data_IF_818411658249
#
_entry.id   IF_818411658249
#
_cell.length_a   1.000
_cell.length_b   1.000
_cell.length_c   1.000
_cell.angle_alpha   90.00
_cell.angle_beta   90.00
_cell.angle_gamma   90.00
#
_symmetry.space_group_name_H-M   'P 1'
#
loop_
_entity.id
_entity.type
_entity.pdbx_description
1 polymer ?
#
# COMPACT_ATOMS: atom_id res chain seq x y z
N UNK A 1 -70.53 15.49 -1.27
CA UNK A 1 -69.06 15.13 -1.31
C UNK A 1 -68.42 13.81 -1.68
N UNK A 2 -67.81 14.72 -3.31
CA UNK A 2 -67.18 14.05 -4.31
C UNK A 2 -65.93 13.70 -4.15
N UNK A 3 -66.28 12.19 -3.58
CA UNK A 3 -64.83 11.07 -3.84
C UNK A 3 -64.29 11.14 -4.79
N UNK A 4 -62.94 11.62 -5.06
CA UNK A 4 -62.37 11.54 -6.24
C UNK A 4 -61.38 10.18 -6.57
N UNK A 5 -61.53 8.85 -6.69
CA UNK A 5 -61.04 8.44 -6.70
C UNK A 5 -59.37 8.51 -7.88
N UNK A 6 -58.11 8.72 -7.10
CA UNK A 6 -56.67 8.88 -8.28
C UNK A 6 -56.98 7.68 -8.79
N UNK A 7 -56.55 7.15 -9.67
CA UNK A 7 -56.14 6.00 -10.37
C UNK A 7 -54.88 5.57 -9.96
N UNK A 8 -53.98 4.73 -9.24
CA UNK A 8 -53.42 4.05 -8.80
C UNK A 8 -53.06 3.15 -10.01
N UNK A 9 -51.94 4.01 -10.87
CA UNK A 9 -51.48 2.88 -11.97
C UNK A 9 -50.31 1.68 -11.01
N UNK A 10 -51.06 1.17 -11.36
CA UNK A 10 -49.39 -0.10 -11.15
C UNK A 10 -48.56 -0.15 -11.82
N UNK A 11 -47.49 -0.23 -11.73
CA UNK A 11 -46.18 -0.35 -12.25
C UNK A 11 -46.51 -1.93 -13.12
N UNK A 12 -46.03 -2.06 -14.18
CA UNK A 12 -45.95 -3.79 -14.66
C UNK A 12 -45.16 -4.56 -14.74
N UNK A 13 -44.97 -5.63 -14.92
CA UNK A 13 -43.95 -6.65 -14.63
C UNK A 13 -42.76 -5.68 -15.49
N UNK A 14 -42.69 -5.90 -16.71
CA UNK A 14 -42.02 -5.60 -17.21
C UNK A 14 -41.25 -4.54 -17.17
N UNK A 15 -41.65 -3.53 -16.65
CA UNK A 15 -41.39 -2.21 -16.46
C UNK A 15 -39.82 -2.22 -15.44
N UNK A 16 -40.48 -3.20 -14.43
CA UNK A 16 -39.39 -3.57 -13.08
C UNK A 16 -38.81 -4.58 -13.92
N UNK A 17 -38.81 -5.30 -14.34
CA UNK A 17 -37.73 -6.82 -15.42
C UNK A 17 -36.70 -5.78 -16.01
N UNK A 18 -36.83 -4.71 -16.74
CA UNK A 18 -36.27 -3.96 -17.05
C UNK A 18 -35.21 -2.78 -16.70
N UNK A 19 -35.75 -2.61 -15.52
CA UNK A 19 -34.88 -1.63 -14.57
C UNK A 19 -34.30 -2.37 -13.85
N UNK A 20 -34.24 -4.01 -13.21
CA UNK A 20 -33.49 -4.64 -12.63
C UNK A 20 -32.18 -5.45 -13.63
N UNK A 21 -32.35 -5.71 -14.87
CA UNK A 21 -31.44 -6.30 -15.79
C UNK A 21 -30.28 -4.78 -15.51
N UNK A 22 -30.95 -3.41 -16.42
CA UNK A 22 -30.54 -2.30 -16.43
C UNK A 22 -29.44 -1.85 -15.03
N UNK A 23 -29.70 -2.08 -13.71
CA UNK A 23 -28.97 -1.96 -12.88
C UNK A 23 -28.07 -2.84 -13.30
N UNK A 24 -28.50 -4.53 -12.92
CA UNK A 24 -27.64 -5.26 -12.72
C UNK A 24 -26.13 -5.20 -14.20
N UNK A 25 -26.38 -4.82 -15.20
CA UNK A 25 -25.82 -4.63 -16.33
C UNK A 25 -24.59 -3.82 -15.74
N UNK A 26 -24.79 -2.38 -14.86
CA UNK A 26 -24.24 -1.15 -14.55
C UNK A 26 -23.47 -1.59 -13.31
N UNK A 27 -24.09 -2.32 -12.58
CA UNK A 27 -23.61 -2.64 -11.63
C UNK A 27 -22.12 -3.88 -11.94
N UNK A 28 -22.23 -4.76 -12.72
CA UNK A 28 -21.26 -5.57 -12.99
C UNK A 28 -20.17 -4.95 -13.94
N UNK A 29 -20.52 -3.63 -14.97
CA UNK A 29 -19.81 -3.14 -15.18
C UNK A 29 -18.91 -2.07 -13.86
N UNK A 30 -19.37 -1.80 -13.09
CA UNK A 30 -19.01 -0.73 -12.15
C UNK A 30 -17.64 -1.52 -10.90
N UNK A 31 -18.53 -2.41 -10.69
CA UNK A 31 -17.63 -3.69 -10.41
C UNK A 31 -16.48 -3.80 -10.48
N UNK A 32 -15.97 -4.23 -11.66
CA UNK A 32 -14.56 -4.63 -12.29
C UNK A 32 -14.13 -2.92 -12.39
N UNK A 33 -14.47 -1.95 -13.03
CA UNK A 33 -13.96 -0.80 -12.79
C UNK A 33 -13.69 -0.21 -11.29
N UNK A 34 -14.06 -0.76 -10.51
CA UNK A 34 -13.32 0.02 -9.22
C UNK A 34 -12.39 -0.66 -8.72
N UNK A 35 -12.55 -1.62 -8.45
CA UNK A 35 -10.85 -2.31 -8.05
C UNK A 35 -9.54 -1.64 -8.50
N UNK A 36 -9.35 -1.82 -9.88
CA UNK A 36 -8.61 -0.83 -10.66
C UNK A 36 -8.12 0.84 -10.00
N UNK A 37 -9.35 1.33 -9.80
CA UNK A 37 -9.49 2.74 -9.75
C UNK A 37 -8.84 2.76 -7.90
N UNK A 38 -9.25 2.05 -6.95
CA UNK A 38 -8.62 1.88 -5.91
C UNK A 38 -7.55 1.50 -5.69
N UNK A 39 -6.82 0.52 -6.92
CA UNK A 39 -5.41 0.05 -6.12
C UNK A 39 -4.36 1.17 -6.61
N UNK A 40 -4.77 2.35 -8.03
CA UNK A 40 -4.36 3.54 -8.09
C UNK A 40 -4.50 4.56 -6.93
N UNK A 41 -5.29 4.99 -6.18
CA UNK A 41 -5.42 5.55 -5.23
C UNK A 41 -4.39 5.57 -4.12
N UNK A 42 -4.15 4.12 -3.72
CA UNK A 42 -3.42 3.26 -2.98
C UNK A 42 -2.11 3.38 -3.61
N UNK A 43 -1.33 3.06 -4.45
CA UNK A 43 -0.30 3.31 -4.64
C UNK A 43 0.18 4.69 -4.39
N UNK A 44 -0.95 5.93 -5.06
CA UNK A 44 -0.55 7.29 -5.15
C UNK A 44 -0.17 7.92 -3.49
N UNK A 45 -0.96 7.12 -2.55
CA UNK A 45 -0.63 7.28 -1.25
C UNK A 45 0.47 6.53 -0.60
N UNK A 46 0.93 5.34 -1.33
CA UNK A 46 2.21 4.47 -0.86
C UNK A 46 3.39 5.48 -1.00
N UNK A 47 3.60 5.91 -2.50
CA UNK A 47 4.52 6.64 -3.16
C UNK A 47 4.56 8.02 -2.47
N UNK A 48 3.51 8.34 -2.38
CA UNK A 48 3.89 9.70 -1.70
C UNK A 48 4.28 9.98 -0.08
N UNK A 49 3.92 8.31 0.58
CA UNK A 49 4.31 8.09 1.71
C UNK A 49 6.12 7.61 1.70
N UNK A 50 6.08 6.52 0.95
CA UNK A 50 7.99 6.73 0.18
C UNK A 50 8.70 7.58 0.13
N UNK A 51 8.34 8.60 -0.44
CA UNK A 51 8.89 10.07 -0.91
C UNK A 51 9.18 10.47 -0.04
N UNK A 52 8.31 10.91 1.08
CA UNK A 52 8.25 11.74 2.43
C UNK A 52 9.34 10.99 3.71
N UNK A 53 9.31 9.23 3.65
CA UNK A 53 10.27 8.78 3.93
C UNK A 53 11.41 8.98 3.76
N UNK A 54 11.76 8.89 2.63
CA UNK A 54 13.04 8.80 1.73
C UNK A 54 13.46 10.45 1.60
N UNK A 55 12.74 11.73 1.97
CA UNK A 55 13.28 12.74 1.89
C UNK A 55 14.12 13.07 3.67
N UNK A 56 13.03 12.37 4.27
CA UNK A 56 13.64 12.14 5.83
C UNK A 56 14.86 11.69 6.67
N UNK A 57 14.64 10.01 6.15
CA UNK A 57 15.94 9.75 5.45
C UNK A 57 17.25 10.25 5.37
N UNK A 58 16.69 10.94 3.97
CA UNK A 58 18.46 11.50 3.62
C UNK A 58 18.39 12.88 4.62
N UNK A 59 17.73 13.51 4.82
CA UNK A 59 17.98 14.60 5.81
C UNK A 59 18.53 14.65 6.99
N UNK A 60 18.42 13.59 7.75
CA UNK A 60 18.17 13.12 8.94
C UNK A 60 20.08 12.36 8.74
N UNK A 61 20.45 12.08 7.12
CA UNK A 61 21.65 11.47 6.66
C UNK A 61 22.50 12.66 6.67
N UNK A 62 22.14 13.54 6.01
CA UNK A 62 22.90 15.45 5.82
C UNK A 62 23.33 15.54 7.14
N UNK A 63 22.10 15.74 8.26
CA UNK A 63 22.18 16.28 9.65
C UNK A 63 23.46 15.13 10.78
N UNK A 64 23.33 13.81 10.34
CA UNK A 64 24.29 13.61 11.57
C UNK A 64 25.22 12.43 10.95
N UNK A 65 25.70 12.97 9.81
CA UNK A 65 26.39 12.02 8.49
C UNK A 65 26.53 10.45 8.76
N UNK A 66 25.19 9.84 9.21
CA UNK A 66 24.79 8.47 9.37
C UNK A 66 23.54 8.26 8.83
N UNK A 67 23.07 7.14 7.95
CA UNK A 67 21.92 6.82 8.28
C UNK A 67 20.69 6.36 9.66
N UNK A 68 19.97 6.43 9.53
CA UNK A 68 19.00 5.88 10.91
C UNK A 68 19.56 4.68 11.42
N UNK A 69 19.59 4.06 12.59
CA UNK A 69 20.20 3.41 12.49
C UNK A 69 18.94 2.03 13.23
N UNK A 70 19.26 0.85 13.53
CA UNK A 70 17.95 0.30 14.17
C UNK A 70 16.84 -0.47 13.06
N UNK A 71 17.21 -1.04 12.30
CA UNK A 71 17.29 -1.82 10.95
C UNK A 71 17.22 -3.67 11.16
N UNK A 72 15.95 -3.91 11.30
CA UNK A 72 14.80 -3.87 10.34
C UNK A 72 13.62 -3.01 10.80
N UNK A 73 12.99 -2.00 9.89
CA UNK A 73 12.10 -1.46 10.62
C UNK A 73 10.56 -1.43 9.72
N UNK A 74 9.35 -1.00 10.35
CA UNK A 74 8.18 -1.30 9.68
C UNK A 74 8.38 0.00 9.23
N UNK A 75 7.81 0.60 8.28
CA UNK A 75 7.32 2.18 7.69
C UNK A 75 5.84 2.53 8.61
N UNK A 76 5.31 3.66 9.05
CA UNK A 76 4.21 3.81 9.00
C UNK A 76 3.95 3.74 10.57
N UNK A 77 5.05 3.06 10.97
CA UNK A 77 4.50 2.31 12.54
C UNK A 77 3.26 1.42 12.50
N UNK A 78 2.82 1.05 11.42
CA UNK A 78 2.16 0.04 10.90
C UNK A 78 2.63 -1.38 11.04
N UNK A 79 1.62 -2.35 11.83
CA UNK A 79 1.89 -3.86 11.83
C UNK A 79 0.86 -4.62 12.01
N UNK A 80 0.86 -5.77 10.89
CA UNK A 80 -0.41 -6.75 11.13
C UNK A 80 -0.76 -7.99 10.95
N UNK A 81 1.20 -8.20 10.74
CA UNK A 81 1.93 -9.68 10.87
C UNK A 81 2.35 -10.33 11.62
N UNK A 82 2.40 -11.62 11.71
CA UNK A 82 3.72 -12.08 12.58
C UNK A 82 2.52 -12.73 13.88
N UNK A 83 3.36 -13.56 14.40
CA UNK A 83 2.52 -14.31 15.82
C UNK A 83 1.99 -12.85 16.61
N UNK A 84 2.94 -12.36 17.07
CA UNK A 84 2.51 -10.80 17.68
C UNK A 84 1.86 -9.54 17.11
N UNK A 85 1.32 -10.07 15.16
CA UNK A 85 0.74 -8.58 15.10
C UNK A 85 1.59 -7.12 15.56
N UNK A 86 2.76 -7.11 15.15
CA UNK A 86 3.87 -6.76 15.49
C UNK A 86 4.92 -6.44 14.24
N UNK A 87 4.80 -7.45 13.11
CA UNK A 87 5.55 -7.36 12.01
C UNK A 87 4.33 -6.69 10.96
N UNK A 88 5.46 -6.36 9.86
CA UNK A 88 4.84 -5.57 8.65
C UNK A 88 5.49 -6.31 7.46
N UNK A 89 6.44 -8.15 7.92
CA UNK A 89 6.88 -8.56 6.73
C UNK A 89 6.98 -10.30 7.99
N UNK A 90 6.62 -11.30 6.86
CA UNK A 90 6.57 -12.32 7.51
C UNK A 90 7.73 -13.16 7.07
N UNK A 91 9.36 -12.34 6.18
CA UNK A 91 9.94 -12.90 6.24
C UNK A 91 11.16 -13.34 7.15
N UNK A 92 12.28 -14.18 7.22
CA UNK A 92 12.64 -14.87 8.41
C UNK A 92 13.58 -13.95 9.09
N UNK A 93 13.73 -12.60 8.92
CA UNK A 93 14.20 -11.51 9.71
C UNK A 93 13.13 -10.57 10.58
N UNK A 94 11.81 -11.16 9.92
CA UNK A 94 10.84 -9.62 10.62
C UNK A 94 10.82 -8.61 10.96
N UNK A 95 10.43 -8.01 10.14
CA UNK A 95 10.23 -6.79 9.92
C UNK A 95 9.51 -5.71 11.17
N UNK A 96 9.79 -5.41 12.06
CA UNK A 96 8.96 -5.43 13.02
C UNK A 96 8.62 -4.10 12.99
N UNK A 97 7.36 -2.77 14.05
CA UNK A 97 7.28 -1.98 14.56
C UNK A 97 8.99 -1.64 15.29
N UNK A 98 9.17 -0.38 14.81
CA UNK A 98 10.53 0.17 15.63
C UNK A 98 10.71 1.99 15.75
N UNK A 99 10.13 1.40 17.05
CA UNK A 99 9.87 3.41 17.43
C UNK A 99 11.33 4.07 17.90
N UNK A 100 12.46 3.91 17.77
CA UNK A 100 13.73 4.27 17.68
C UNK A 100 13.68 4.89 16.53
N UNK A 101 13.54 3.56 15.38
CA UNK A 101 13.27 4.24 13.88
C UNK A 101 12.51 5.18 13.97
N UNK A 102 11.26 5.32 14.01
CA UNK A 102 10.09 6.05 13.85
C UNK A 102 10.78 7.15 14.61
N UNK A 103 11.39 7.35 15.81
CA UNK A 103 11.62 8.89 16.84
C UNK A 103 13.09 9.11 16.20
N UNK A 104 13.83 9.13 15.45
CA UNK A 104 14.73 9.50 15.06
C UNK A 104 14.59 10.05 13.83
N UNK A 105 13.79 9.64 13.13
CA UNK A 105 13.04 10.86 11.86
C UNK A 105 12.22 11.50 11.81
N UNK A 106 11.55 11.38 13.01
CA UNK A 106 10.16 12.31 13.36
C UNK A 106 10.84 13.37 13.46
N UNK A 107 11.93 14.20 13.94
CA UNK A 107 12.26 15.79 13.23
C UNK A 107 12.24 16.53 11.98
N UNK A 108 12.43 14.99 11.14
CA UNK A 108 11.86 15.51 9.79
C UNK A 108 10.91 15.14 8.57
N UNK A 109 9.72 14.50 10.16
CA UNK A 109 8.25 14.79 8.99
C UNK A 109 7.82 15.29 9.62
N UNK A 110 6.36 16.19 9.35
CA UNK A 110 5.92 16.86 9.29
C UNK A 110 4.75 15.71 10.52
N UNK A 111 4.46 15.21 9.97
CA UNK A 111 3.78 13.56 10.82
C UNK A 111 4.13 12.43 10.06
N UNK A 112 4.44 11.35 10.87
CA UNK A 112 4.57 9.63 10.45
C UNK A 112 3.82 9.45 9.07
N UNK A 113 4.12 9.55 7.63
CA UNK A 113 3.31 9.52 6.59
C UNK A 113 2.35 7.93 7.01
N UNK A 114 0.95 7.59 6.87
CA UNK A 114 0.48 6.78 6.76
C UNK A 114 0.18 6.38 5.68
N UNK A 115 0.48 4.79 5.52
CA UNK A 115 0.25 4.06 4.61
C UNK A 115 -1.01 3.61 4.56
N UNK A 116 -1.23 2.29 3.00
CA UNK A 116 -1.98 1.43 2.97
C UNK A 116 -1.56 0.48 4.08
N UNK A 117 -2.78 -0.36 4.92
CA UNK A 117 -2.44 -1.72 5.43
C UNK A 117 -2.32 -2.97 5.58
N UNK A 118 -2.79 -2.87 3.77
CA UNK A 118 -3.21 -4.04 3.22
C UNK A 118 -2.31 -5.24 2.63
N UNK A 119 -2.59 -6.73 3.44
CA UNK A 119 -1.07 -7.52 3.09
C UNK A 119 -1.56 -7.98 1.49
N UNK A 120 0.01 -7.94 0.76
CA UNK A 120 0.31 -8.50 -0.25
C UNK A 120 1.15 -9.97 -0.14
N UNK A 121 0.91 -10.74 -0.85
CA UNK A 121 1.91 -11.70 -0.69
C UNK A 121 2.98 -12.00 -1.88
N UNK A 122 4.46 -12.06 -1.75
CA UNK A 122 4.90 -12.64 -2.59
C UNK A 122 5.48 -13.54 -2.25
N UNK A 123 6.83 -13.81 -3.43
CA UNK A 123 6.92 -15.61 -3.58
C UNK A 123 8.70 -15.00 -3.61
N UNK A 124 9.26 -16.07 -3.36
CA UNK A 124 11.16 -15.93 -3.55
C UNK A 124 11.02 -17.63 -3.99
N UNK A 125 11.03 -18.47 -5.36
CA UNK A 125 11.27 -19.44 -5.78
C UNK A 125 10.08 -20.46 -4.97
N UNK A 126 9.69 -21.51 -4.12
CA UNK A 126 8.88 -21.86 -3.46
C UNK A 126 7.77 -21.30 -2.19
N UNK A 127 8.84 -20.51 -1.85
CA UNK A 127 8.47 -19.82 -0.42
C UNK A 127 7.74 -18.85 -0.62
N UNK A 128 6.79 -18.62 0.09
CA UNK A 128 5.76 -17.45 0.17
C UNK A 128 5.73 -16.57 1.50
N UNK A 129 5.66 -15.36 1.74
CA UNK A 129 6.07 -14.10 2.28
C UNK A 129 4.62 -13.10 1.91
N UNK A 130 4.34 -12.50 3.43
CA UNK A 130 3.52 -11.72 3.44
C UNK A 130 4.00 -10.19 3.80
N UNK A 131 3.23 -9.63 3.42
CA UNK A 131 4.21 -8.27 3.31
C UNK A 131 2.65 -6.85 3.80
N UNK A 132 3.14 -5.82 4.27
CA UNK A 132 2.34 -4.66 4.82
C UNK A 132 2.45 -3.26 4.03
N UNK A 133 1.49 -3.10 3.05
CA UNK A 133 1.58 -2.19 2.29
C UNK A 133 2.16 -1.25 2.44
N UNK A 134 2.31 -0.38 3.52
CA UNK A 134 3.19 -0.11 4.34
C UNK A 134 4.79 0.70 3.44
N UNK A 135 5.20 -0.84 3.41
CA UNK A 135 6.80 -0.96 3.08
C UNK A 135 7.47 -0.92 4.29
N UNK A 136 8.75 -0.91 3.92
CA UNK A 136 9.94 -0.80 4.95
C UNK A 136 11.08 -0.75 5.15
N UNK A 137 11.79 -0.20 6.25
CA UNK A 137 13.14 -0.12 5.77
C UNK A 137 14.16 -0.53 6.62
N UNK A 138 15.67 -1.12 5.46
CA UNK A 138 16.00 -2.40 5.78
C UNK A 138 17.34 -2.07 4.81
N UNK A 139 18.36 -3.07 4.92
CA UNK A 139 19.48 -3.31 4.28
C UNK A 139 19.35 -4.10 3.00
N UNK A 140 19.47 -3.94 1.80
CA UNK A 140 20.10 -4.69 0.81
C UNK A 140 21.53 -4.21 0.04
N UNK A 141 21.92 -5.26 0.01
CA UNK A 141 23.19 -5.34 -0.55
C UNK A 141 24.38 -4.79 0.19
N UNK A 142 23.88 -4.58 1.59
CA UNK A 142 25.03 -3.57 2.34
C UNK A 142 24.82 -2.50 2.61
N UNK A 143 23.68 -1.46 1.89
CA UNK A 143 23.35 -0.25 2.08
C UNK A 143 22.10 -0.10 2.73
N UNK A 144 21.76 0.85 3.32
CA UNK A 144 20.08 1.38 3.21
C UNK A 144 19.20 1.43 2.47
N UNK A 145 18.34 0.99 2.37
CA UNK A 145 17.40 0.84 1.54
C UNK A 145 15.76 0.92 1.87
N UNK A 146 15.07 0.98 1.06
CA UNK A 146 13.55 1.04 1.62
C UNK A 146 12.48 0.27 0.28
N UNK A 147 12.05 -0.72 0.65
CA UNK A 147 11.54 -1.87 0.73
C UNK A 147 9.72 -1.45 0.40
N UNK A 148 9.12 -1.83 -0.74
CA UNK A 148 7.60 -1.48 -0.71
C UNK A 148 6.68 -1.85 -2.35
N UNK A 149 5.94 -1.72 -2.30
CA UNK A 149 5.40 -2.05 -3.58
C UNK A 149 4.06 -1.60 -3.86
N UNK A 150 3.43 -1.57 -5.45
CA UNK A 150 2.62 -0.98 -6.09
C UNK A 150 1.80 -1.96 -6.97
N UNK A 151 0.58 -1.73 -5.97
CA UNK A 151 -0.45 -2.82 -6.68
C UNK A 151 -0.93 -2.54 -8.45
N UNK A 152 -1.22 -3.61 -8.99
CA UNK A 152 -1.84 -3.85 -10.20
C UNK A 152 -0.74 -2.78 -11.40
N UNK A 153 0.39 -2.94 -10.83
CA UNK A 153 1.79 -2.43 -11.62
C UNK A 153 3.03 -3.00 -11.82
N UNK A 154 3.27 -2.74 -12.99
CA UNK A 154 4.63 -4.15 -13.55
C UNK A 154 6.29 -3.37 -13.72
N UNK A 155 6.02 -1.96 -13.15
CA UNK A 155 7.54 -1.62 -13.47
C UNK A 155 7.58 -0.61 -11.87
N UNK A 156 8.71 -0.30 -10.99
CA UNK A 156 9.10 0.73 -10.04
C UNK A 156 8.92 2.06 -10.71
N UNK A 157 8.78 2.94 -9.87
CA UNK A 157 8.99 4.60 -10.37
C UNK A 157 10.21 4.94 -10.98
N UNK A 158 10.36 5.85 -11.49
CA UNK A 158 11.96 5.87 -12.23
C UNK A 158 12.32 7.27 -11.46
N UNK A 159 12.54 7.08 -9.96
CA UNK A 159 12.90 8.27 -8.85
C UNK A 159 15.09 6.80 -8.05
N UNK A 160 14.88 6.17 -9.10
CA UNK A 160 16.01 5.17 -8.28
C UNK A 160 15.83 4.11 -7.77
N UNK A 161 14.77 3.71 -8.06
CA UNK A 161 13.92 2.65 -7.34
C UNK A 161 14.02 1.19 -8.72
N UNK A 162 14.89 0.14 -8.07
CA UNK A 162 14.57 -1.35 -8.99
C UNK A 162 14.03 -1.91 -8.53
N UNK A 163 13.26 -2.74 -9.34
CA UNK A 163 12.43 -4.01 -8.98
C UNK A 163 13.10 -5.22 -8.30
N UNK A 164 12.64 -5.25 -7.03
CA UNK A 164 13.03 -6.32 -5.71
C UNK A 164 12.64 -7.85 -6.08
N UNK A 165 13.11 -8.96 -5.54
CA UNK A 165 13.40 -10.03 -5.61
C UNK A 165 12.36 -10.68 -5.43
N UNK A 166 11.10 -10.40 -5.21
CA UNK A 166 9.95 -10.54 -4.61
C UNK A 166 9.38 -10.70 -6.10
N UNK A 167 8.53 -12.15 -6.35
CA UNK A 167 7.72 -12.28 -7.20
C UNK A 167 6.34 -12.02 -6.92
N UNK A 168 5.21 -10.46 -7.14
CA UNK A 168 4.01 -10.80 -6.72
C UNK A 168 3.07 -10.67 -7.85
N UNK A 169 1.97 -11.20 -7.52
CA UNK A 169 1.15 -11.64 -8.12
C UNK A 169 -0.17 -10.39 -8.38
N UNK A 170 -0.06 -9.45 -9.86
CA UNK A 170 -0.51 -8.35 -10.29
C UNK A 170 0.20 -7.17 -8.90
N UNK A 171 1.18 -7.60 -8.87
CA UNK A 171 2.04 -6.17 -8.33
C UNK A 171 3.95 -6.40 -8.57
N UNK A 172 4.07 -5.48 -8.12
CA UNK A 172 5.61 -4.99 -8.28
C UNK A 172 6.45 -4.65 -7.09
N UNK A 173 7.11 -5.56 -7.15
CA UNK A 173 8.05 -5.16 -5.76
C UNK A 173 9.10 -4.14 -5.64
N UNK A 174 9.39 -3.22 -5.10
CA UNK A 174 10.33 -2.04 -5.65
C UNK A 174 10.94 -1.61 -4.07
N UNK A 175 12.27 -1.52 -4.57
CA UNK A 175 13.72 -1.18 -3.70
C UNK A 175 14.21 0.41 -4.16
N UNK A 176 14.84 1.20 -3.25
CA UNK A 176 15.32 2.51 -3.16
C UNK A 176 16.14 2.03 -2.44
N UNK A 177 17.48 2.17 -3.00
CA UNK A 177 18.93 1.89 -1.85
C UNK A 177 19.27 3.56 -2.09
N UNK A 178 19.43 4.16 -0.69
CA UNK A 178 20.22 5.31 -0.51
C UNK A 178 21.53 5.37 -0.99
N UNK A 179 22.14 6.25 -1.40
CA UNK A 179 23.28 5.97 -2.01
C UNK A 179 24.45 6.73 -0.87
N UNK A 180 25.56 6.22 -0.56
CA UNK A 180 26.51 6.08 -0.08
C UNK A 180 26.63 8.07 0.65
N UNK A 181 27.36 8.18 1.78
CA UNK A 181 27.23 9.47 2.14
C UNK A 181 28.38 9.82 3.32
#
# INVERSE_FOLDING_TARGET
>A
MTNRHLTDRGFTIVELLIVIVVIGILAAITIVAYNGIQSKALNATTLSSINAYKKAIQSYAVDKGIYPPNIPACLSGQASLGVSNDQCSTTSTGYKINSSFDTSIKPYLAALPKTDSRVVTGTIGVDSYQFNSSGTYGIFSGKPSLYYWLLDATTCPNDGSVVGPYVMQNSVSCIYVFPNI
#
